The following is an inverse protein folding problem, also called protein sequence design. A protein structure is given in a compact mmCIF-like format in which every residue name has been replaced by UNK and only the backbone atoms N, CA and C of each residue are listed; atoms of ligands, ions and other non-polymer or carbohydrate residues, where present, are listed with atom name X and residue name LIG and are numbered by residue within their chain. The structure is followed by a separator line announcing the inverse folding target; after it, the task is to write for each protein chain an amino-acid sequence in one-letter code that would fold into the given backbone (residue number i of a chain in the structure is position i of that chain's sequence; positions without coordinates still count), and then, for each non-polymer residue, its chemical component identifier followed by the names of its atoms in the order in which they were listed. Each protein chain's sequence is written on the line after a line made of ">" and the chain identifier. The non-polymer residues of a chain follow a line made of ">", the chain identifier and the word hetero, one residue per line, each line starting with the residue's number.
data_IF_959596952168
#
_entry.id   IF_959596952168
#
_cell.length_a   1.000
_cell.length_b   1.000
_cell.length_c   1.000
_cell.angle_alpha   90.00
_cell.angle_beta   90.00
_cell.angle_gamma   90.00
#
_symmetry.space_group_name_H-M   'P 1'
#
loop_
_entity.id
_entity.type
_entity.pdbx_description
1 polymer ?
#
# COMPACT_ATOMS: atom_id res chain seq x y z
N UNK A 1 16.55 -3.39 -5.56
CA UNK A 1 15.42 -2.75 -4.28
C UNK A 1 15.10 -1.54 -4.45
N UNK A 2 15.50 -0.44 -5.37
CA UNK A 2 14.99 1.00 -5.27
C UNK A 2 13.69 1.04 -6.43
N UNK A 3 13.90 0.11 -7.74
CA UNK A 3 12.88 -0.03 -9.10
C UNK A 3 11.60 0.07 -7.96
N UNK A 4 11.75 -1.26 -7.43
CA UNK A 4 10.35 -1.83 -6.49
C UNK A 4 9.64 -0.98 -5.81
N UNK A 5 10.14 -0.57 -4.85
CA UNK A 5 9.12 0.71 -4.32
C UNK A 5 8.68 1.95 -5.72
N UNK A 6 8.87 2.49 -6.50
CA UNK A 6 8.70 3.35 -7.41
C UNK A 6 7.45 2.68 -8.11
N UNK A 7 7.69 1.30 -8.55
CA UNK A 7 6.45 0.73 -9.40
C UNK A 7 5.51 0.09 -8.35
N UNK A 8 5.90 0.08 -6.82
CA UNK A 8 4.52 -0.12 -5.94
C UNK A 8 3.72 0.67 -5.81
N UNK A 9 4.25 1.93 -6.00
CA UNK A 9 3.53 3.32 -5.90
C UNK A 9 2.56 3.62 -7.02
N UNK A 10 3.74 3.02 -8.18
CA UNK A 10 2.74 3.27 -9.66
C UNK A 10 1.72 2.37 -9.62
N UNK A 11 2.18 1.24 -9.20
CA UNK A 11 0.91 0.12 -9.40
C UNK A 11 -0.17 0.27 -7.98
N UNK A 12 -0.10 0.75 -7.33
CA UNK A 12 -1.34 1.01 -5.97
C UNK A 12 -2.15 2.19 -6.92
N UNK A 13 -2.21 2.87 -8.03
CA UNK A 13 -3.15 3.85 -8.91
C UNK A 13 -3.31 2.93 -10.05
N UNK A 14 -2.31 2.60 -10.65
CA UNK A 14 -2.23 2.13 -12.50
C UNK A 14 -3.46 1.20 -12.08
N UNK A 15 -4.50 1.23 -13.62
CA UNK A 15 -5.63 0.53 -13.83
C UNK A 15 -5.05 -0.77 -13.87
N UNK A 16 -3.93 -1.00 -14.27
CA UNK A 16 -3.10 -2.70 -14.83
C UNK A 16 -2.28 -2.63 -13.52
N UNK A 17 -2.52 -2.01 -12.69
CA UNK A 17 -1.87 -2.61 -11.44
C UNK A 17 -2.61 -2.69 -10.06
N UNK A 18 -2.52 -2.59 -9.01
CA UNK A 18 -3.43 -2.85 -8.04
C UNK A 18 -5.13 -2.01 -8.25
N UNK A 19 -4.83 -0.62 -8.22
CA UNK A 19 -5.99 0.08 -8.46
C UNK A 19 -6.64 0.95 -7.70
N UNK A 20 -6.59 -0.10 -6.08
CA UNK A 20 -7.85 0.33 -5.39
C UNK A 20 -7.78 1.92 -4.92
N UNK A 21 -6.23 2.65 -4.91
CA UNK A 21 -6.47 4.13 -4.51
C UNK A 21 -6.69 5.13 -5.97
N UNK A 22 -7.99 6.29 -5.28
CA UNK A 22 -7.79 7.29 -6.42
C UNK A 22 -7.01 8.37 -5.85
N UNK A 23 -5.98 8.81 -6.24
CA UNK A 23 -4.82 9.88 -6.27
C UNK A 23 -5.69 11.04 -6.89
N UNK A 24 -4.93 12.05 -5.98
CA UNK A 24 -5.42 13.55 -6.93
C UNK A 24 -4.27 13.72 -7.61
N UNK A 25 -4.98 14.40 -8.65
CA UNK A 25 -3.73 14.56 -9.79
C UNK A 25 -3.60 16.03 -9.38
N UNK A 26 -2.16 16.02 -9.16
CA UNK A 26 -1.60 17.65 -8.76
C UNK A 26 -1.15 18.31 -9.98
N UNK A 27 -0.41 18.21 -10.89
CA UNK A 27 0.36 18.19 -12.49
C UNK A 27 0.28 16.77 -13.25
N UNK A 28 0.48 17.45 -14.56
CA UNK A 28 0.98 16.46 -15.48
C UNK A 28 2.27 15.48 -15.26
N UNK A 29 1.86 14.20 -15.55
CA UNK A 29 3.13 13.19 -14.55
C UNK A 29 4.24 13.12 -16.19
N UNK A 30 3.87 13.47 -17.76
CA UNK A 30 4.88 13.37 -18.40
C UNK A 30 4.38 14.06 -19.48
N UNK A 31 5.10 14.47 -20.07
CA UNK A 31 4.98 15.26 -21.78
C UNK A 31 5.03 13.80 -22.78
N UNK A 32 5.34 13.03 -22.59
CA UNK A 32 5.30 12.20 -23.51
C UNK A 32 3.99 11.17 -22.97
N UNK A 33 3.46 10.69 -22.03
CA UNK A 33 2.35 9.51 -21.88
C UNK A 33 1.24 10.78 -21.44
N UNK A 34 0.44 10.89 -22.07
CA UNK A 34 -1.04 11.75 -21.82
C UNK A 34 -2.16 11.07 -20.67
N UNK A 35 -2.33 11.67 -19.68
CA UNK A 35 -2.86 11.12 -18.66
C UNK A 35 -2.24 10.28 -17.35
N UNK A 36 -0.87 10.02 -17.30
CA UNK A 36 0.35 9.96 -16.55
C UNK A 36 0.08 10.58 -15.55
N UNK A 37 -0.39 10.30 -14.16
CA UNK A 37 0.15 11.28 -12.94
C UNK A 37 1.05 10.20 -12.10
N UNK A 38 1.90 10.84 -11.56
CA UNK A 38 3.15 10.51 -10.83
C UNK A 38 2.89 10.68 -8.94
N UNK A 39 3.11 9.93 -8.43
CA UNK A 39 3.02 10.14 -7.08
C UNK A 39 4.39 11.04 -6.03
N UNK A 40 3.86 12.56 -6.82
CA UNK A 40 5.63 13.03 -6.97
C UNK A 40 5.47 13.43 -5.24
N UNK A 41 4.46 13.76 -4.35
CA UNK A 41 4.47 14.10 -3.38
C UNK A 41 5.40 13.06 -2.06
N UNK A 42 4.67 11.56 -2.60
CA UNK A 42 5.50 10.38 -2.20
C UNK A 42 6.94 10.31 -2.56
N UNK A 43 7.43 10.73 -3.47
CA UNK A 43 8.14 11.02 -3.81
C UNK A 43 9.49 12.03 -3.53
N UNK A 44 8.51 13.03 -3.09
CA UNK A 44 9.07 14.70 -2.15
C UNK A 44 9.99 13.50 -0.56
N UNK A 45 8.40 13.48 -0.43
CA UNK A 45 9.14 12.47 0.97
C UNK A 45 10.38 11.52 0.95
N UNK A 46 10.18 11.02 0.14
CA UNK A 46 11.45 9.93 -0.21
C UNK A 46 12.73 10.65 -0.44
N UNK A 47 12.63 11.84 -0.71
CA UNK A 47 13.92 12.98 -0.85
C UNK A 47 14.16 13.78 -0.12
N UNK A 48 13.37 13.58 1.02
CA UNK A 48 13.59 14.57 2.02
C UNK A 48 13.79 12.99 3.49
N UNK A 49 13.57 11.95 3.42
CA UNK A 49 14.03 11.10 3.86
C UNK A 49 15.57 11.20 3.58
N UNK A 50 16.20 11.13 2.48
CA UNK A 50 17.52 10.77 2.11
C UNK A 50 18.05 12.07 2.67
N UNK A 51 17.56 13.23 2.77
CA UNK A 51 18.87 14.46 2.77
C UNK A 51 18.87 14.12 4.27
N UNK A 52 17.60 13.89 5.43
CA UNK A 52 17.47 13.78 7.07
C UNK A 52 18.80 12.71 7.40
N UNK A 53 18.72 11.41 6.22
CA UNK A 53 19.66 10.54 6.88
C UNK A 53 21.30 11.10 6.65
N UNK A 54 21.26 12.00 6.04
CA UNK A 54 22.68 12.34 5.13
C UNK A 54 22.82 13.48 6.50
N UNK A 55 22.10 14.18 6.93
CA UNK A 55 22.27 15.02 8.32
C UNK A 55 22.41 14.40 9.71
N UNK A 56 21.62 13.31 9.72
CA UNK A 56 21.84 12.33 10.78
C UNK A 56 23.40 12.00 11.15
N UNK A 57 23.72 11.45 9.87
CA UNK A 57 25.01 11.07 9.74
C UNK A 57 26.56 12.71 9.56
N UNK A 58 25.96 13.39 9.57
CA UNK A 58 26.47 14.74 9.75
C UNK A 58 26.69 15.37 11.50
N UNK A 59 25.40 15.13 11.95
CA UNK A 59 25.57 15.46 13.18
C UNK A 59 25.91 14.20 14.28
N UNK A 60 26.10 12.89 13.69
CA UNK A 60 26.87 11.72 14.64
C UNK A 60 28.30 11.95 14.27
N UNK A 61 28.63 12.20 13.03
CA UNK A 61 30.60 12.29 12.78
C UNK A 61 30.62 13.84 13.95
N UNK A 62 30.01 14.80 14.24
CA UNK A 62 30.14 15.89 14.70
C UNK A 62 30.12 15.92 15.90
N UNK A 63 28.94 14.40 16.60
CA UNK A 63 29.20 14.51 18.04
C UNK A 63 30.44 14.16 18.79
N UNK A 64 30.61 12.89 17.85
CA UNK A 64 32.12 12.17 18.29
C UNK A 64 33.30 12.37 17.93
N UNK A 65 33.42 13.81 17.39
CA UNK A 65 34.43 14.35 16.89
C UNK A 65 35.15 15.78 18.49
N UNK A 66 34.11 15.37 19.61
CA UNK A 66 34.29 16.49 20.56
C UNK A 66 35.54 16.68 20.96
N UNK A 67 36.42 17.66 21.83
CA UNK A 67 37.54 17.25 22.05
C UNK A 67 37.35 17.92 24.04
N UNK A 68 37.43 16.57 25.12
CA UNK A 68 37.17 16.89 26.28
C UNK A 68 36.06 17.33 26.88
N UNK A 69 35.64 18.56 27.00
CA UNK A 69 34.38 18.71 27.37
C UNK A 69 33.57 20.45 26.23
N UNK A 70 34.71 20.16 25.57
CA UNK A 70 34.13 21.31 24.52
C UNK A 70 34.28 20.55 23.01
N UNK A 71 33.14 20.56 22.10
CA UNK A 71 32.68 20.28 21.23
C UNK A 71 32.70 21.60 19.77
N UNK A 72 33.11 21.76 19.63
CA UNK A 72 33.48 22.62 18.27
C UNK A 72 32.42 22.72 16.67
N UNK A 73 31.81 21.33 16.88
CA UNK A 73 30.79 21.16 15.65
C UNK A 73 29.43 21.59 16.04
N UNK A 74 29.05 22.19 17.13
CA UNK A 74 28.23 22.57 17.55
C UNK A 74 26.83 23.36 16.66
N UNK A 75 27.57 24.21 15.93
CA UNK A 75 27.12 25.26 14.63
C UNK A 75 26.39 24.12 13.64
N UNK A 76 27.00 23.10 13.20
CA UNK A 76 26.84 22.14 11.92
C UNK A 76 25.66 21.09 12.49
N UNK A 77 25.83 20.94 13.91
CA UNK A 77 24.47 20.01 14.81
C UNK A 77 23.29 21.02 14.45
N UNK A 78 23.92 22.19 14.96
CA UNK A 78 22.27 23.19 15.05
C UNK A 78 21.51 23.18 13.96
N UNK A 79 22.94 23.61 12.43
CA UNK A 79 22.24 23.64 11.31
C UNK A 79 21.28 22.27 10.61
N UNK A 80 21.94 20.83 10.96
CA UNK A 80 21.55 20.08 10.08
C UNK A 80 19.78 19.70 10.89
N UNK A 81 19.97 19.64 12.56
CA UNK A 81 18.61 19.71 13.67
C UNK A 81 17.88 20.54 12.60
N UNK A 82 18.01 21.75 12.36
CA UNK A 82 17.15 23.06 12.12
C UNK A 82 16.31 22.44 11.07
N UNK A 83 17.60 22.13 9.89
CA UNK A 83 17.07 21.63 8.16
C UNK A 83 16.15 20.66 8.27
N UNK A 84 16.48 19.49 9.01
CA UNK A 84 15.68 18.24 8.92
C UNK A 84 14.62 18.76 9.43
N UNK A 85 14.43 19.73 10.66
CA UNK A 85 12.93 19.85 11.02
C UNK A 85 12.02 20.09 10.07
N UNK A 86 12.75 21.28 9.43
CA UNK A 86 11.82 22.56 8.86
C UNK A 86 11.45 21.43 7.33
N UNK A 87 12.50 20.59 6.42
CA UNK A 87 11.80 19.74 5.84
C UNK A 87 10.83 18.72 5.87
N UNK A 88 10.88 18.54 7.01
CA UNK A 88 10.20 17.54 7.62
C UNK A 88 8.64 18.20 7.74
N UNK A 89 8.04 19.20 8.71
CA UNK A 89 7.19 20.22 8.57
C UNK A 89 6.55 20.72 7.03
N UNK A 90 7.18 21.22 6.63
CA UNK A 90 7.15 21.36 4.93
C UNK A 90 6.19 20.10 4.22
N UNK A 91 7.54 19.02 4.19
CA UNK A 91 7.18 17.90 3.30
C UNK A 91 6.00 17.19 3.64
N UNK A 92 5.56 17.51 5.11
CA UNK A 92 4.17 16.39 5.78
C UNK A 92 2.99 17.42 5.48
N UNK A 93 3.32 19.13 5.47
CA UNK A 93 2.07 19.76 5.21
C UNK A 93 1.65 19.42 3.84
N UNK A 94 2.74 19.58 2.70
CA UNK A 94 2.50 19.04 1.33
C UNK A 94 1.88 18.06 0.84
N UNK A 95 2.58 17.01 1.47
CA UNK A 95 1.75 15.49 1.75
C UNK A 95 0.16 15.59 1.76
N UNK A 96 -0.13 16.26 3.30
CA UNK A 96 -1.37 16.47 3.78
C UNK A 96 -1.92 16.83 2.63
N UNK A 97 -1.63 18.43 2.14
CA UNK A 97 -2.54 18.84 1.49
C UNK A 97 -2.44 18.39 -0.11
N UNK A 98 -1.75 17.38 -0.60
CA UNK A 98 -1.68 17.44 -1.77
C UNK A 98 -1.86 15.90 -2.28
N UNK A 99 -1.35 15.10 -1.33
CA UNK A 99 -1.68 13.68 -1.47
C UNK A 99 -2.67 12.76 -0.70
N UNK A 100 -3.27 13.86 0.17
CA UNK A 100 -4.12 12.74 1.28
C UNK A 100 -5.51 13.93 1.11
N UNK A 101 -5.31 15.05 1.04
CA UNK A 101 -6.67 15.92 0.41
C UNK A 101 -7.49 15.29 -0.85
N UNK A 102 -8.42 14.74 -0.94
CA UNK A 102 -8.49 13.74 -1.95
C UNK A 102 -8.41 12.83 -2.57
N UNK A 103 -7.88 12.10 -1.37
CA UNK A 103 -7.78 10.65 -1.43
C UNK A 103 -8.81 9.59 -1.24
N UNK A 104 -9.07 8.82 -2.48
CA UNK A 104 -10.54 7.90 -2.46
C UNK A 104 -9.86 6.59 -2.75
N UNK A 105 -10.89 5.85 -1.87
CA UNK A 105 -11.67 4.65 -2.22
C UNK A 105 -11.53 3.90 -3.22
N UNK A 106 -10.98 3.17 -4.39
CA UNK A 106 -11.39 2.68 -5.72
C UNK A 106 -12.35 1.71 -5.12
N UNK A 107 -13.21 1.52 -4.68
CA UNK A 107 -14.20 0.48 -4.45
C UNK A 107 -14.71 -0.79 -5.34
N UNK A 108 -15.24 0.07 -6.97
CA UNK A 108 -15.23 -1.17 -7.71
C UNK A 108 -13.95 -2.21 -7.86
N UNK A 109 -12.81 -1.41 -7.76
CA UNK A 109 -11.39 -2.07 -7.97
C UNK A 109 -11.59 -2.93 -6.85
N UNK A 110 -11.15 -2.28 -5.82
CA UNK A 110 -11.48 -3.29 -4.64
C UNK A 110 -12.21 -4.65 -4.75
N UNK A 111 -13.64 -4.46 -4.85
CA UNK A 111 -14.63 -5.24 -4.60
C UNK A 111 -14.11 -6.25 -5.70
N UNK A 112 -13.68 -5.64 -6.93
CA UNK A 112 -13.59 -6.88 -8.06
C UNK A 112 -11.92 -7.51 -7.97
N UNK A 113 -11.17 -7.19 -6.78
CA UNK A 113 -10.24 -7.94 -6.39
C UNK A 113 -10.52 -8.97 -5.14
N UNK A 114 -11.24 -8.20 -4.14
CA UNK A 114 -11.78 -9.18 -2.92
C UNK A 114 -12.53 -10.04 -3.69
N UNK A 115 -13.39 -10.26 -4.80
CA UNK A 115 -13.65 -10.96 -5.13
C UNK A 115 -12.66 -12.51 -6.15
N UNK A 116 -11.68 -11.72 -6.74
CA UNK A 116 -10.73 -12.70 -7.04
C UNK A 116 -10.08 -13.25 -6.17
N UNK A 117 -10.05 -12.90 -4.95
CA UNK A 117 -9.18 -13.66 -4.27
C UNK A 117 -9.68 -14.95 -3.37
N UNK A 118 -8.51 -15.81 -3.45
CA UNK A 118 -8.72 -17.45 -2.84
C UNK A 118 -8.67 -17.40 -1.47
N UNK A 119 -8.48 -16.51 -0.93
CA UNK A 119 -8.46 -16.25 0.59
C UNK A 119 -9.71 -16.47 0.98
N UNK A 120 -11.24 -15.91 0.53
CA UNK A 120 -12.36 -16.20 1.11
C UNK A 120 -12.91 -17.50 0.69
N UNK A 121 -11.88 -18.71 0.15
CA UNK A 121 -12.39 -19.77 0.41
C UNK A 121 -12.49 -20.16 2.11
N UNK A 122 -11.43 -20.21 2.96
CA UNK A 122 -11.28 -20.58 4.21
C UNK A 122 -12.74 -20.44 5.12
N UNK A 123 -13.93 -19.60 4.38
CA UNK A 123 -15.29 -19.26 5.14
C UNK A 123 -16.29 -20.45 4.43
N UNK A 124 -15.63 -21.54 3.61
CA UNK A 124 -16.10 -22.43 3.06
C UNK A 124 -16.33 -23.69 3.97
N UNK A 125 -14.55 -23.99 4.22
CA UNK A 125 -14.42 -25.06 5.23
C UNK A 125 -15.38 -25.40 6.33
N UNK A 126 -15.61 -24.38 6.91
CA UNK A 126 -16.63 -25.21 8.59
C UNK A 126 -17.59 -25.43 7.67
N UNK A 127 -18.22 -25.36 6.95
CA UNK A 127 -19.59 -25.99 6.23
C UNK A 127 -19.70 -26.81 5.42
N UNK A 128 -18.84 -27.08 4.15
CA UNK A 128 -18.65 -28.13 3.16
C UNK A 128 -16.81 -29.11 3.48
N UNK A 129 -16.66 -28.46 4.39
CA UNK A 129 -14.93 -29.46 4.68
C UNK A 129 -14.19 -28.98 4.00
N UNK A 130 -12.59 -29.00 4.67
CA UNK A 130 -11.13 -28.36 4.13
C UNK A 130 -11.07 -29.17 2.46
N UNK A 131 -11.29 -30.37 2.48
CA UNK A 131 -10.89 -31.14 1.27
C UNK A 131 -11.96 -30.45 -0.01
N UNK A 132 -13.07 -30.24 -0.21
CA UNK A 132 -14.18 -29.98 -0.90
C UNK A 132 -13.21 -28.31 -1.41
N UNK A 133 -13.57 -28.01 -0.22
CA UNK A 133 -12.82 -25.93 -0.41
C UNK A 133 -11.46 -26.34 -0.97
N UNK A 134 -10.58 -26.76 -0.84
CA UNK A 134 -9.44 -27.10 -1.38
C UNK A 134 -9.52 -27.14 -2.98
N UNK A 135 -10.19 -27.92 -3.02
CA UNK A 135 -10.82 -28.35 -4.63
C UNK A 135 -11.19 -27.24 -5.33
N UNK A 136 -12.07 -26.72 -4.97
CA UNK A 136 -12.80 -25.29 -5.02
C UNK A 136 -11.58 -24.76 -5.21
N UNK A 137 -10.68 -23.95 -4.53
CA UNK A 137 -9.58 -23.38 -4.79
C UNK A 137 -8.58 -23.63 -5.53
N UNK A 138 -8.24 -25.16 -5.71
CA UNK A 138 -7.11 -25.25 -6.62
C UNK A 138 -7.37 -25.34 -8.29
N UNK A 139 -8.64 -25.44 -8.66
CA UNK A 139 -9.65 -25.29 -9.62
C UNK A 139 -9.93 -23.79 -10.31
N UNK A 140 -10.04 -22.92 -9.15
CA UNK A 140 -10.08 -21.88 -9.40
C UNK A 140 -9.10 -21.15 -9.80
N UNK A 141 -8.08 -21.35 -9.27
CA UNK A 141 -6.43 -20.98 -9.67
C UNK A 141 -6.16 -21.65 -11.06
N UNK A 142 -6.24 -22.97 -11.31
CA UNK A 142 -5.99 -23.17 -12.68
C UNK A 142 -6.68 -22.72 -13.88
N UNK A 143 -7.96 -22.49 -13.50
CA UNK A 143 -8.51 -21.86 -14.59
C UNK A 143 -9.35 -21.06 -15.01
N UNK A 144 -8.30 -20.14 -13.64
CA UNK A 144 -8.45 -18.39 -13.64
C UNK A 144 -9.99 -17.89 -12.99
N UNK A 145 -10.82 -18.36 -12.86
CA UNK A 145 -12.33 -18.23 -12.13
C UNK A 145 -12.19 -17.82 -11.18
N UNK A 146 -13.48 -17.06 -10.53
CA UNK A 146 -13.63 -16.81 -9.30
C UNK A 146 -14.02 -18.16 -8.47
N UNK A 147 -14.08 -18.26 -7.15
CA UNK A 147 -14.36 -19.12 -6.25
C UNK A 147 -15.81 -19.41 -6.41
N UNK A 148 -16.53 -18.76 -6.67
CA UNK A 148 -17.77 -18.65 -7.01
C UNK A 148 -18.05 -19.32 -8.38
N UNK A 149 -18.10 -19.19 -9.35
CA UNK A 149 -17.67 -20.19 -10.33
C UNK A 149 -17.37 -21.78 -10.30
N UNK A 150 -16.21 -21.54 -9.44
CA UNK A 150 -15.50 -22.74 -8.80
C UNK A 150 -16.36 -23.64 -8.48
N UNK A 151 -16.81 -23.23 -7.43
CA UNK A 151 -17.73 -23.75 -6.56
C UNK A 151 -19.14 -24.57 -6.88
N UNK A 152 -19.62 -23.38 -8.20
CA UNK A 152 -21.15 -23.76 -9.28
C UNK A 152 -20.57 -25.20 -9.68
N UNK A 153 -19.65 -24.70 -10.39
CA UNK A 153 -18.94 -26.48 -11.47
C UNK A 153 -18.85 -27.61 -11.33
N UNK A 154 -18.35 -27.28 -9.58
CA UNK A 154 -18.07 -28.55 -9.12
C UNK A 154 -19.02 -29.34 -7.99
N UNK A 155 -20.54 -28.70 -8.75
CA UNK A 155 -21.66 -28.64 -7.25
C UNK A 155 -21.95 -28.79 -6.47
N UNK A 156 -21.12 -28.41 -5.72
CA UNK A 156 -20.86 -28.48 -4.04
C UNK A 156 -21.71 -27.31 -3.39
N UNK A 157 -21.74 -26.30 -4.20
CA UNK A 157 -22.74 -25.14 -3.79
C UNK A 157 -23.35 -24.28 -4.60
N UNK A 158 -24.78 -23.60 -4.74
CA UNK A 158 -25.06 -22.69 -5.61
C UNK A 158 -24.65 -21.45 -5.41
N UNK A 159 -24.96 -20.63 -6.20
CA UNK A 159 -24.22 -19.08 -6.21
C UNK A 159 -24.99 -18.82 -5.09
N UNK A 160 -26.24 -18.95 -4.39
CA UNK A 160 -26.86 -18.26 -3.45
C UNK A 160 -26.17 -19.05 -1.80
N UNK A 161 -26.37 -20.06 -1.68
CA UNK A 161 -25.37 -20.56 -0.99
C UNK A 161 -24.04 -20.26 -0.37
N UNK A 162 -23.83 -19.84 -2.02
CA UNK A 162 -21.93 -19.23 -1.81
C UNK A 162 -21.99 -18.24 -1.40
N UNK A 163 -23.14 -17.22 -1.79
CA UNK A 163 -23.06 -15.61 -0.80
C UNK A 163 -23.56 -15.61 0.43
N UNK A 164 -24.58 -16.26 1.08
CA UNK A 164 -24.73 -16.76 2.35
C UNK A 164 -23.84 -17.14 3.12
N UNK A 165 -22.84 -17.87 3.02
CA UNK A 165 -21.35 -18.29 3.46
C UNK A 165 -20.29 -17.42 3.14
N UNK A 166 -19.94 -16.81 2.11
CA UNK A 166 -19.27 -16.04 1.83
C UNK A 166 -19.55 -14.76 2.50
N UNK A 167 -18.68 -14.22 3.14
CA UNK A 167 -19.23 -12.30 3.75
C UNK A 167 -18.13 -12.14 4.20
N UNK A 168 -17.35 -11.27 3.38
CA UNK A 168 -15.79 -10.44 4.07
C UNK A 168 -15.71 -10.08 4.76
N UNK A 169 -16.80 -9.36 5.11
CA UNK A 169 -16.90 -8.06 6.70
C UNK A 169 -16.94 -8.91 7.60
N UNK A 170 -17.72 -10.49 7.37
CA UNK A 170 -17.78 -11.04 8.81
C UNK A 170 -16.45 -11.94 9.26
N UNK A 171 -15.40 -12.08 7.73
CA UNK A 171 -13.88 -12.70 8.07
C UNK A 171 -12.87 -11.38 9.03
N UNK A 172 -13.10 -10.29 9.18
CA UNK A 172 -11.78 -9.19 9.72
C UNK A 172 -12.07 -9.05 11.00
N UNK A 173 -12.67 -9.31 11.82
CA UNK A 173 -13.10 -9.19 12.80
C UNK A 173 -13.35 -10.83 13.97
N UNK A 174 -13.06 -10.73 14.34
CA UNK A 174 -12.95 -12.05 16.05
C UNK A 174 -14.42 -12.40 16.13
N UNK A 175 -14.75 -13.87 15.75
CA UNK A 175 -16.20 -14.35 16.04
C UNK A 175 -16.60 -14.15 17.64
N UNK A 176 -17.40 -13.14 17.98
CA UNK A 176 -17.91 -13.22 19.46
C UNK A 176 -18.32 -14.87 19.74
N UNK A 177 -17.45 -15.32 20.64
CA UNK A 177 -17.44 -16.75 21.21
C UNK A 177 -18.66 -16.72 21.95
#
# INVERSE_FOLDING_TARGET
>A
HRVDRRQRQMCIRDRAGIGELILPSNEPGSSIMPGKVNPTQCEAVNMVYAQIIGNDNTISYSGANGNFQLNTYRPIIAFSIHESISLLAEVSKSFSKNALEGLKANKKKIDDNLNKSLMLVTALAPEIGYEKSAEIAKKALKENITLKESAKSLGYLSEQDFDNLVKPEEMVSPKKI
#
